data_IF_752231622762
#
_entry.id   IF_752231622762
#
_cell.length_a   1.000
_cell.length_b   1.000
_cell.length_c   1.000
_cell.angle_alpha   90.00
_cell.angle_beta   90.00
_cell.angle_gamma   90.00
#
_symmetry.space_group_name_H-M   'P 1'
#
loop_
_entity.id
_entity.type
_entity.pdbx_description
1 polymer ?
#
# COMPACT_ATOMS: atom_id res chain seq x y z
N UNK A 1 -10.89 -3.11 6.73
CA UNK A 1 -10.56 -1.73 6.02
C UNK A 1 -10.33 -0.78 7.10
N UNK A 2 -9.15 -0.80 7.41
CA UNK A 2 -8.46 0.42 8.54
C UNK A 2 -7.79 1.41 8.13
N UNK A 3 -8.09 1.42 6.65
CA UNK A 3 -7.19 2.75 5.52
C UNK A 3 -5.61 2.54 5.45
N UNK A 4 -5.34 1.24 5.69
CA UNK A 4 -3.74 0.77 5.55
C UNK A 4 -3.79 0.96 3.93
N UNK A 5 -4.24 0.48 2.83
CA UNK A 5 -4.35 0.64 1.40
C UNK A 5 -4.60 1.86 0.87
N UNK A 6 -5.58 2.82 1.68
CA UNK A 6 -5.62 4.21 1.19
C UNK A 6 -4.46 5.12 1.81
N UNK A 7 -3.77 4.39 2.59
CA UNK A 7 -2.60 5.48 2.91
C UNK A 7 -1.53 4.72 1.80
N UNK A 8 -1.38 3.92 1.49
CA UNK A 8 -0.18 3.27 0.76
C UNK A 8 -0.41 4.00 -0.34
N UNK A 9 -1.83 3.77 -1.20
CA UNK A 9 -2.21 4.77 -2.50
C UNK A 9 -1.94 6.35 -1.77
N UNK A 10 -2.27 6.95 -1.37
CA UNK A 10 -1.33 8.43 -1.26
C UNK A 10 -0.21 8.88 -1.04
N UNK A 11 0.45 7.74 -0.41
CA UNK A 11 1.99 8.36 -0.49
C UNK A 11 2.57 7.57 -1.82
N UNK A 12 1.83 6.71 -2.36
CA UNK A 12 2.59 6.37 -3.83
C UNK A 12 1.90 7.53 -4.96
N UNK A 13 0.85 8.17 -4.86
CA UNK A 13 0.47 9.28 -5.72
C UNK A 13 1.19 10.34 -5.07
N UNK A 14 1.13 11.00 -4.06
CA UNK A 14 2.06 12.01 -3.59
C UNK A 14 3.71 11.94 -4.26
N UNK A 15 4.23 10.70 -4.36
CA UNK A 15 5.75 10.40 -4.04
C UNK A 15 5.85 9.97 -5.56
N UNK A 16 5.29 9.96 -6.25
CA UNK A 16 5.08 9.32 -8.08
C UNK A 16 6.01 10.40 -8.31
N UNK A 17 6.06 11.32 -8.58
CA UNK A 17 7.03 11.94 -9.19
C UNK A 17 8.40 12.78 -8.45
N UNK A 18 8.23 12.17 -7.68
CA UNK A 18 9.74 12.73 -6.50
C UNK A 18 10.86 11.30 -6.14
N UNK A 19 9.54 10.71 -5.01
CA UNK A 19 10.77 9.63 -4.26
C UNK A 19 10.49 8.35 -4.73
N UNK A 20 9.04 7.84 -5.04
CA UNK A 20 8.71 6.50 -5.33
C UNK A 20 9.36 6.12 -6.60
N UNK A 21 10.18 5.17 -6.28
CA UNK A 21 10.73 4.29 -7.36
C UNK A 21 9.85 3.02 -7.76
N UNK A 22 8.76 2.43 -6.49
CA UNK A 22 7.94 1.55 -7.86
C UNK A 22 7.21 1.43 -6.24
N UNK A 23 5.62 0.74 -6.77
CA UNK A 23 4.92 0.51 -6.19
C UNK A 23 4.17 -0.92 -6.17
N UNK A 24 3.69 -1.55 -5.67
CA UNK A 24 2.93 -3.34 -5.58
C UNK A 24 1.67 -3.35 -4.66
N UNK A 25 0.78 -3.73 -5.09
CA UNK A 25 -0.63 -3.79 -4.29
C UNK A 25 -0.95 -5.05 -4.69
N UNK A 26 -0.95 -5.93 -3.66
CA UNK A 26 -1.62 -7.01 -3.90
C UNK A 26 -3.06 -7.42 -3.63
N UNK A 27 -3.62 -8.54 -4.27
CA UNK A 27 -4.95 -8.36 -4.22
C UNK A 27 -6.01 -9.64 -4.75
N UNK A 28 -6.45 -10.48 -3.43
CA UNK A 28 -6.85 -12.06 -3.60
C UNK A 28 -6.89 -12.49 -5.04
N UNK A 29 -7.98 -11.30 -5.23
CA UNK A 29 -8.90 -11.28 -6.33
C UNK A 29 -8.30 -11.47 -7.88
N UNK A 30 -7.31 -10.76 -7.53
CA UNK A 30 -6.17 -10.37 -9.21
C UNK A 30 -4.94 -11.98 -9.64
N UNK A 31 -5.24 -12.24 -9.94
CA UNK A 31 -4.37 -13.57 -10.58
C UNK A 31 -3.01 -13.30 -10.80
N UNK A 32 -2.90 -11.66 -11.54
CA UNK A 32 -1.50 -11.11 -11.66
C UNK A 32 -0.71 -10.87 -10.45
N UNK A 33 -1.81 -10.02 -9.52
CA UNK A 33 -1.33 -9.81 -8.07
C UNK A 33 -1.66 -10.27 -6.89
N UNK A 34 -2.09 -11.83 -6.95
CA UNK A 34 -2.29 -12.97 -5.52
C UNK A 34 -0.74 -13.53 -5.27
N UNK A 35 0.09 -13.21 -6.46
CA UNK A 35 1.23 -13.93 -5.80
C UNK A 35 2.86 -13.31 -6.08
N UNK A 36 3.83 -14.15 -5.57
CA UNK A 36 5.01 -13.25 -5.66
C UNK A 36 5.79 -13.10 -7.19
N UNK A 37 5.28 -14.38 -7.77
CA UNK A 37 5.98 -14.41 -8.59
C UNK A 37 6.67 -13.20 -9.91
N UNK A 38 5.86 -12.56 -10.01
CA UNK A 38 5.37 -10.72 -10.77
C UNK A 38 6.15 -9.90 -10.26
N UNK A 39 6.14 -9.67 -8.55
CA UNK A 39 6.70 -9.20 -8.15
C UNK A 39 7.94 -8.22 -8.27
N UNK A 40 9.14 -9.25 -8.45
CA UNK A 40 10.39 -8.26 -8.83
C UNK A 40 10.60 -7.54 -10.03
N UNK A 41 9.76 -8.69 -11.03
CA UNK A 41 10.04 -8.37 -12.40
C UNK A 41 8.80 -7.01 -13.14
N UNK A 42 7.59 -7.03 -11.82
CA UNK A 42 7.13 -5.65 -11.38
C UNK A 42 7.38 -4.05 -11.45
N UNK A 43 8.67 -4.72 -10.29
CA UNK A 43 9.21 -3.82 -9.46
C UNK A 43 10.53 -3.23 -10.91
N UNK A 44 11.18 -4.16 -11.04
CA UNK A 44 11.80 -3.93 -12.38
C UNK A 44 11.16 -3.13 -13.50
N UNK A 45 9.99 -3.42 -13.88
CA UNK A 45 9.53 -2.73 -15.13
C UNK A 45 9.27 -1.31 -14.35
N UNK A 46 8.99 -0.93 -13.61
CA UNK A 46 8.51 0.09 -12.93
C UNK A 46 9.92 1.19 -12.58
N UNK A 47 10.87 0.67 -12.54
CA UNK A 47 12.37 1.29 -12.47
C UNK A 47 12.69 1.90 -13.80
N UNK A 48 12.71 0.63 -14.64
CA UNK A 48 12.78 1.25 -16.20
C UNK A 48 11.53 2.21 -16.75
N UNK A 49 10.82 2.66 -16.89
CA UNK A 49 9.78 2.75 -16.76
C UNK A 49 9.43 4.65 -16.23
N UNK A 50 10.35 4.33 -15.29
CA UNK A 50 10.65 5.79 -14.22
C UNK A 50 11.16 6.95 -15.37
N UNK A 51 10.67 8.01 -15.28
CA UNK A 51 11.38 9.21 -15.86
C UNK A 51 12.86 9.26 -15.66
N UNK A 52 13.33 9.22 -13.86
CA UNK A 52 14.54 9.53 -13.44
C UNK A 52 15.10 8.33 -12.99
N UNK A 53 14.79 7.13 -13.21
CA UNK A 53 15.46 5.53 -13.00
C UNK A 53 15.83 5.45 -14.19
N UNK A 54 14.79 5.28 -15.23
CA UNK A 54 14.71 4.58 -16.56
C UNK A 54 16.56 4.73 -16.90
N UNK A 55 16.45 5.94 -17.42
CA UNK A 55 17.45 6.40 -17.89
C UNK A 55 18.86 5.50 -17.56
N UNK A 56 18.82 5.78 -16.38
CA UNK A 56 19.97 5.09 -15.30
C UNK A 56 20.20 3.46 -15.64
N UNK A 57 19.06 3.20 -15.32
CA UNK A 57 19.19 1.44 -15.13
C UNK A 57 18.22 0.57 -15.98
N UNK A 58 17.80 1.15 -17.57
CA UNK A 58 17.10 0.62 -18.27
C UNK A 58 18.56 -0.78 -19.33
N UNK A 59 19.21 -0.24 -19.53
CA UNK A 59 20.43 -0.69 -20.42
C UNK A 59 20.87 -1.98 -19.83
N UNK A 60 20.97 -1.70 -18.55
CA UNK A 60 21.33 -2.97 -17.33
C UNK A 60 20.11 -3.86 -17.37
N UNK A 61 18.94 -3.54 -17.05
CA UNK A 61 18.29 -4.61 -17.03
C UNK A 61 17.48 -5.13 -18.69
N UNK A 62 17.43 -4.50 -19.26
CA UNK A 62 17.50 -4.85 -20.85
C UNK A 62 18.82 -5.78 -21.04
N UNK A 63 19.91 -5.54 -20.73
CA UNK A 63 21.10 -6.51 -21.22
C UNK A 63 20.50 -7.87 -20.47
N UNK A 64 20.48 -7.80 -18.96
CA UNK A 64 19.85 -8.62 -18.25
C UNK A 64 18.93 -9.49 -18.74
N UNK A 65 17.95 -9.41 -19.65
CA UNK A 65 16.70 -9.98 -20.15
C UNK A 65 17.46 -10.60 -21.57
N UNK A 66 18.22 -9.88 -22.24
CA UNK A 66 18.84 -9.99 -23.46
C UNK A 66 19.18 -11.18 -23.43
N UNK A 67 20.17 -11.23 -22.05
CA UNK A 67 21.43 -12.38 -21.77
C UNK A 67 20.55 -13.86 -21.43
N UNK A 68 19.23 -13.67 -20.91
CA UNK A 68 19.02 -14.53 -19.74
C UNK A 68 16.85 -14.28 -20.13
N UNK A 69 16.30 -14.34 -21.02
CA UNK A 69 15.11 -14.07 -21.31
C UNK A 69 14.31 -14.97 -20.10
N UNK A 70 14.68 -16.08 -19.76
CA UNK A 70 14.01 -17.01 -18.77
C UNK A 70 13.70 -16.20 -17.22
N UNK A 71 14.71 -15.50 -16.93
CA UNK A 71 15.22 -14.74 -16.01
C UNK A 71 13.71 -13.90 -15.01
N UNK A 72 12.94 -13.68 -16.09
CA UNK A 72 11.14 -13.40 -15.65
C UNK A 72 10.51 -14.34 -15.16
N UNK A 73 11.20 -15.71 -15.27
CA UNK A 73 10.32 -17.20 -14.42
C UNK A 73 10.90 -17.62 -13.66
N UNK A 74 12.15 -16.75 -13.48
CA UNK A 74 13.40 -17.82 -12.21
C UNK A 74 12.75 -17.62 -11.02
N UNK A 75 13.48 -18.20 -9.99
CA UNK A 75 12.86 -18.00 -8.30
C UNK A 75 13.11 -16.18 -8.04
N UNK A 76 12.14 -16.48 -7.05
CA UNK A 76 12.30 -15.23 -6.15
C UNK A 76 14.29 -14.11 -5.84
N UNK A 77 14.77 -15.09 -5.31
CA UNK A 77 16.17 -14.88 -5.04
C UNK A 77 16.99 -14.48 -6.41
N UNK A 78 16.59 -14.83 -7.55
CA UNK A 78 17.56 -15.13 -9.27
C UNK A 78 17.14 -13.91 -9.65
N UNK A 79 15.33 -13.61 -9.47
CA UNK A 79 14.82 -12.47 -10.21
C UNK A 79 15.26 -10.74 -9.70
N UNK A 80 15.57 -10.90 -8.06
CA UNK A 80 15.46 -10.22 -6.78
C UNK A 80 17.53 -9.78 -7.76
N UNK A 81 18.00 -10.77 -7.52
CA UNK A 81 19.61 -10.41 -7.72
C UNK A 81 19.84 -9.79 -9.01
N UNK A 82 19.20 -10.44 -10.14
CA UNK A 82 19.65 -9.96 -11.90
C UNK A 82 18.62 -8.67 -11.89
N UNK A 83 17.72 -8.31 -11.38
CA UNK A 83 17.01 -7.77 -11.92
C UNK A 83 16.79 -6.62 -10.87
N UNK A 84 17.52 -6.22 -9.70
CA UNK A 84 17.04 -5.08 -9.02
C UNK A 84 18.40 -4.82 -8.19
N UNK A 85 18.88 -5.94 -7.68
CA UNK A 85 20.45 -5.63 -6.95
C UNK A 85 21.41 -5.39 -7.63
N UNK A 86 21.73 -5.96 -9.42
CA UNK A 86 22.91 -5.78 -9.95
C UNK A 86 22.65 -4.64 -10.64
N UNK A 87 21.10 -4.15 -11.14
CA UNK A 87 21.49 -3.22 -11.93
C UNK A 87 21.70 -1.74 -11.22
N UNK A 88 20.84 -2.04 -9.86
CA UNK A 88 21.08 -0.45 -8.98
C UNK A 88 22.71 -0.49 -8.36
N UNK A 89 23.23 -1.72 -8.11
CA UNK A 89 24.65 -1.71 -8.05
C UNK A 89 25.77 -1.30 -8.98
N UNK A 90 25.46 -0.62 -9.98
CA UNK A 90 26.12 0.37 -10.94
C UNK A 90 25.85 1.36 -10.81
N UNK A 91 25.22 2.27 -9.81
CA UNK A 91 25.22 3.92 -9.55
C UNK A 91 25.89 3.08 -7.99
N UNK A 92 26.37 4.61 -7.50
CA UNK A 92 27.21 4.84 -6.33
C UNK A 92 26.16 5.22 -5.25
N UNK A 93 26.72 4.86 -4.13
CA UNK A 93 25.44 5.57 -2.36
C UNK A 93 25.23 6.91 -2.78
N UNK A 94 26.28 7.99 -3.30
CA UNK A 94 26.37 9.40 -3.24
C UNK A 94 24.78 9.67 -5.04
N UNK A 95 25.08 9.09 -5.27
CA UNK A 95 24.11 8.83 -6.58
C UNK A 95 22.78 8.57 -6.62
N UNK A 96 22.56 7.45 -5.43
CA UNK A 96 21.15 7.22 -4.97
C UNK A 96 20.68 7.99 -3.91
N UNK A 97 21.18 9.21 -3.17
CA UNK A 97 21.02 10.34 -2.39
C UNK A 97 19.84 10.78 -2.93
N UNK A 98 19.84 11.12 -3.77
CA UNK A 98 18.87 12.59 -4.87
C UNK A 98 17.68 11.62 -5.82
N UNK A 99 18.24 10.45 -6.08
CA UNK A 99 17.01 9.53 -6.78
C UNK A 99 15.88 9.15 -5.93
N UNK A 100 14.89 8.87 -6.07
CA UNK A 100 13.67 7.88 -6.14
C UNK A 100 14.39 6.76 -5.48
N UNK A 101 13.71 6.03 -4.11
CA UNK A 101 14.21 5.16 -3.48
C UNK A 101 13.04 4.50 -2.49
N UNK A 102 11.68 5.28 -2.24
CA UNK A 102 10.66 4.18 -1.77
C UNK A 102 10.04 3.22 -2.70
N UNK A 103 10.20 2.07 -1.68
CA UNK A 103 9.05 0.96 -3.07
C UNK A 103 8.21 0.77 -1.65
N UNK A 104 7.12 0.71 -2.46
CA UNK A 104 5.63 0.76 -1.45
C UNK A 104 5.02 -0.57 -1.75
N UNK A 105 4.54 -1.62 -0.74
CA UNK A 105 4.06 -2.80 -0.13
C UNK A 105 2.55 -3.20 0.05
N UNK A 106 1.49 -2.98 -0.83
CA UNK A 106 0.38 -3.15 0.34
C UNK A 106 -0.21 -4.59 -0.14
N UNK A 107 -1.03 -5.07 1.18
CA UNK A 107 -1.51 -6.11 1.01
C UNK A 107 -0.79 -7.34 1.04
N UNK A 108 0.29 -7.34 1.76
CA UNK A 108 1.13 -8.94 1.97
C UNK A 108 0.46 -9.88 1.71
N UNK A 109 -0.65 -9.61 3.05
CA UNK A 109 -1.34 -10.58 3.37
C UNK A 109 -2.47 -10.65 2.74
N UNK A 110 -2.13 -10.48 1.55
CA UNK A 110 -3.72 -10.85 0.19
C UNK A 110 -2.51 -11.76 -0.64
N UNK A 111 -1.14 -11.92 -0.71
CA UNK A 111 -0.35 -12.83 -1.26
C UNK A 111 -0.88 -14.79 -0.63
N UNK A 112 -1.55 -15.33 -2.23
CA UNK A 112 -1.63 -16.71 -1.41
C UNK A 112 -1.10 -17.34 -0.69
N UNK A 113 0.31 -17.52 -1.48
CA UNK A 113 1.48 -18.43 -0.75
C UNK A 113 1.85 -17.61 0.30
N UNK A 114 1.56 -18.27 0.99
CA UNK A 114 2.50 -17.92 2.83
C UNK A 114 3.52 -18.17 3.06
N UNK A 115 4.21 -19.09 1.90
CA UNK A 115 5.98 -19.29 2.20
C UNK A 115 6.19 -18.14 1.45
N UNK A 116 6.15 -18.21 0.54
CA UNK A 116 6.42 -16.59 -0.23
C UNK A 116 6.54 -15.06 0.58
N UNK A 117 5.13 -15.26 1.20
CA UNK A 117 5.29 -13.76 2.11
C UNK A 117 6.50 -13.71 3.25
N UNK A 118 6.69 -14.53 3.66
CA UNK A 118 7.97 -14.54 4.65
C UNK A 118 9.59 -14.60 3.63
N UNK A 119 9.58 -15.69 2.84
CA UNK A 119 10.29 -15.61 1.83
C UNK A 119 10.99 -13.94 1.27
N UNK A 120 9.87 -13.38 0.85
CA UNK A 120 10.13 -11.88 0.66
C UNK A 120 10.21 -11.19 1.51
N UNK A 121 10.06 -11.05 3.07
CA UNK A 121 10.41 -10.47 4.06
C UNK A 121 12.21 -10.89 4.38
N UNK A 122 12.53 -12.02 4.09
CA UNK A 122 13.53 -12.36 4.30
C UNK A 122 14.79 -12.09 2.85
N UNK A 123 14.45 -11.87 1.73
CA UNK A 123 15.11 -11.54 1.08
C UNK A 123 15.74 -9.57 1.05
N UNK A 124 14.09 -9.11 1.81
CA UNK A 124 14.57 -7.95 1.89
C UNK A 124 15.75 -7.28 3.03
N UNK A 125 15.23 -8.13 3.89
CA UNK A 125 16.22 -7.92 4.62
C UNK A 125 17.89 -8.80 4.48
N UNK A 126 17.94 -9.81 4.06
CA UNK A 126 19.52 -10.11 3.42
C UNK A 126 20.05 -8.58 2.83
N UNK A 127 19.32 -8.21 1.98
CA UNK A 127 19.38 -7.66 1.01
C UNK A 127 20.19 -5.64 1.68
N UNK A 128 19.30 -5.69 2.76
CA UNK A 128 19.18 -4.47 3.54
C UNK A 128 20.66 -4.62 4.69
N UNK A 129 21.01 -5.95 4.80
CA UNK A 129 22.38 -6.36 6.09
C UNK A 129 23.56 -6.24 4.94
N UNK A 130 23.26 -6.66 3.96
CA UNK A 130 24.23 -6.78 2.87
C UNK A 130 24.89 -5.17 2.27
N UNK A 131 23.82 -3.73 2.62
CA UNK A 131 24.22 -2.76 2.07
C UNK A 131 24.06 -2.91 0.44
N UNK A 132 23.27 -3.57 0.07
CA UNK A 132 22.82 -3.99 -1.15
C UNK A 132 22.04 -3.00 -1.96
N UNK A 133 21.21 -2.80 -1.27
CA UNK A 133 20.01 -1.75 -1.54
C UNK A 133 20.13 -0.62 -0.89
N UNK A 134 19.58 0.34 -2.05
CA UNK A 134 19.13 1.99 -2.28
C UNK A 134 18.15 2.22 -1.26
N UNK A 135 17.16 1.17 -1.04
CA UNK A 135 15.92 1.48 -1.25
C UNK A 135 14.82 1.04 -0.11
N UNK A 136 13.98 2.08 0.52
CA UNK A 136 13.38 2.15 1.62
C UNK A 136 11.69 1.43 1.27
N UNK A 137 11.81 0.35 2.15
CA UNK A 137 10.42 -0.05 2.06
C UNK A 137 9.18 0.42 2.70
N UNK A 138 7.92 0.84 2.24
CA UNK A 138 6.74 1.02 3.45
C UNK A 138 6.12 -0.47 2.63
N UNK A 139 5.77 -1.03 3.87
CA UNK A 139 4.93 -2.44 3.76
C UNK A 139 3.53 -2.80 4.23
N UNK A 140 2.63 -2.13 4.01
CA UNK A 140 1.07 -1.90 4.62
C UNK A 140 0.81 -3.38 4.47
N UNK A 141 0.60 -4.08 6.03
CA UNK A 141 -0.26 -5.91 5.59
C UNK A 141 -0.81 -6.13 6.94
N UNK A 142 -2.27 -6.70 7.06
CA UNK A 142 -2.33 -7.07 8.31
C UNK A 142 -1.32 -7.95 8.98
N UNK A 143 -1.53 -8.04 10.84
CA UNK A 143 -0.56 -8.28 11.76
C UNK A 143 -0.83 -9.87 11.30
N UNK A 144 -0.99 -10.84 10.27
CA UNK A 144 -1.03 -12.06 9.88
C UNK A 144 0.02 -12.47 11.38
N UNK A 145 0.38 -13.62 11.97
CA UNK A 145 1.07 -14.35 12.79
C UNK A 145 2.55 -14.35 12.02
N UNK A 146 2.50 -15.30 10.64
CA UNK A 146 4.06 -15.33 9.91
C UNK A 146 4.47 -14.01 9.54
N UNK A 147 4.03 -12.81 9.17
CA UNK A 147 4.43 -11.74 8.92
C UNK A 147 4.66 -10.73 9.86
N UNK A 148 4.04 -11.39 11.07
CA UNK A 148 4.98 -10.72 12.48
C UNK A 148 6.22 -11.63 12.94
N UNK A 149 6.15 -12.65 12.75
CA UNK A 149 6.95 -13.52 13.31
C UNK A 149 8.57 -13.51 12.39
N UNK A 150 7.89 -13.11 11.00
CA UNK A 150 9.22 -12.65 10.21
C UNK A 150 9.86 -10.93 10.69
N UNK A 151 8.99 -10.00 11.20
CA UNK A 151 9.38 -9.30 11.42
C UNK A 151 9.81 -8.67 12.69
N UNK A 152 10.03 -10.00 13.66
CA UNK A 152 9.97 -9.95 14.71
C UNK A 152 11.52 -10.84 15.14
N UNK A 153 12.36 -11.01 13.69
CA UNK A 153 13.58 -11.39 13.48
C UNK A 153 14.52 -10.43 14.50
N UNK A 154 15.61 -10.63 15.11
CA UNK A 154 16.51 -9.55 15.51
C UNK A 154 16.94 -8.77 14.54
N UNK A 155 17.02 -9.16 13.18
CA UNK A 155 18.02 -8.20 12.35
C UNK A 155 17.06 -6.64 11.77
N UNK A 156 15.56 -7.19 12.33
CA UNK A 156 14.48 -6.30 11.67
C UNK A 156 14.91 -5.10 12.95
N UNK A 157 14.90 -5.11 14.25
CA UNK A 157 14.76 -4.60 15.29
C UNK A 157 14.90 -3.10 15.17
N UNK A 158 16.37 -3.46 14.32
CA UNK A 158 16.79 -2.22 14.04
C UNK A 158 16.76 -1.26 13.18
N UNK A 159 16.24 -2.17 12.06
CA UNK A 159 15.72 -1.28 10.57
C UNK A 159 14.06 -1.11 10.17
N UNK A 160 13.42 -1.44 11.33
CA UNK A 160 11.93 -1.07 11.00
C UNK A 160 11.55 -0.65 12.16
N UNK A 161 10.46 0.51 11.01
CA UNK A 161 9.40 1.46 12.12
C UNK A 161 8.04 0.62 12.63
N UNK A 162 7.78 -0.01 13.02
CA UNK A 162 6.37 0.08 13.31
C UNK A 162 5.06 0.94 13.25
N UNK A 163 4.36 0.65 13.03
CA UNK A 163 2.79 2.17 12.97
C UNK A 163 1.98 1.01 13.49
N UNK A 164 0.74 1.04 13.98
CA UNK A 164 -0.32 0.65 14.11
C UNK A 164 -1.43 1.54 13.89
N UNK A 165 -2.25 1.26 12.66
CA UNK A 165 -3.47 1.92 12.22
C UNK A 165 -4.73 1.46 12.84
N UNK A 166 -4.59 0.55 13.67
CA UNK A 166 -6.03 -0.37 14.35
C UNK A 166 -6.45 0.21 15.76
N UNK A 167 -5.19 0.29 16.30
CA UNK A 167 -5.38 0.11 18.05
C UNK A 167 -5.38 1.22 18.30
N UNK A 168 -5.52 2.39 17.58
CA UNK A 168 -5.63 3.95 18.21
C UNK A 168 -7.08 4.25 18.79
N UNK A 169 -7.00 4.82 19.77
CA UNK A 169 -8.66 5.94 20.37
C UNK A 169 -8.83 6.86 19.17
N UNK A 170 -8.16 7.26 17.92
CA UNK A 170 -7.96 7.99 16.98
C UNK A 170 -8.93 7.59 15.68
N UNK A 171 -9.20 6.10 15.92
CA UNK A 171 -9.75 5.72 14.45
C UNK A 171 -11.00 5.97 14.48
N UNK A 172 -11.92 6.56 15.71
CA UNK A 172 -13.23 6.68 16.36
C UNK A 172 -13.27 8.44 15.87
N UNK A 173 -12.23 8.85 16.01
CA UNK A 173 -12.36 9.74 15.55
C UNK A 173 -12.08 10.59 14.60
N UNK A 174 -11.59 10.01 13.86
CA UNK A 174 -11.04 9.85 12.48
C UNK A 174 -12.31 9.66 11.70
N UNK A 175 -12.83 8.62 11.92
CA UNK A 175 -14.45 8.06 11.31
C UNK A 175 -15.62 8.64 11.75
N UNK A 176 -15.47 9.81 12.58
CA UNK A 176 -16.31 10.20 13.24
C UNK A 176 -16.28 11.53 11.99
N UNK A 177 -15.31 11.84 12.21
CA UNK A 177 -15.07 13.48 10.92
C UNK A 177 -15.36 12.41 9.70
N UNK A 178 -15.03 11.71 9.48
CA UNK A 178 -15.37 11.54 8.03
C UNK A 178 -16.77 11.05 7.27
N UNK A 179 -17.46 10.62 8.68
CA UNK A 179 -19.22 10.51 8.48
C UNK A 179 -19.70 12.33 8.70
N UNK A 180 -19.16 13.06 9.05
CA UNK A 180 -19.94 14.36 8.81
C UNK A 180 -19.39 15.22 8.04
N UNK A 181 -17.93 14.95 7.32
CA UNK A 181 -17.44 15.33 5.92
C UNK A 181 -18.80 14.41 4.80
N UNK A 182 -18.66 13.22 4.78
CA UNK A 182 -19.68 12.81 3.70
C UNK A 182 -21.09 12.90 4.21
N UNK A 183 -21.76 12.66 5.27
CA UNK A 183 -23.16 13.16 5.15
C UNK A 183 -23.39 14.64 4.87
N UNK A 184 -22.60 15.55 5.17
CA UNK A 184 -22.82 17.21 4.73
C UNK A 184 -22.28 17.01 3.05
N UNK A 185 -22.01 16.69 2.59
CA UNK A 185 -21.82 16.46 0.90
C UNK A 185 -22.79 15.86 0.43
N UNK A 186 -23.85 14.87 0.85
CA UNK A 186 -24.88 14.33 0.51
C UNK A 186 -25.92 15.23 0.49
N UNK A 187 -26.11 15.77 1.98
CA UNK A 187 -26.53 16.67 2.53
C UNK A 187 -26.96 17.87 1.34
N UNK A 188 -25.60 18.44 0.90
CA UNK A 188 -25.62 19.56 -0.15
C UNK A 188 -25.90 19.29 -1.55
N UNK A 189 -25.70 18.09 -1.91
CA UNK A 189 -25.79 17.80 -3.46
C UNK A 189 -27.27 17.27 -3.43
N UNK A 190 -28.02 16.85 -2.42
CA UNK A 190 -29.35 16.57 -2.34
C UNK A 190 -30.38 17.76 -1.85
N UNK A 191 -29.32 19.22 -2.29
CA UNK A 191 -29.90 20.08 -1.62
C UNK A 191 -31.35 20.55 -1.20
N UNK A 192 -32.03 20.24 -2.65
CA UNK A 192 -33.50 20.46 -2.37
C UNK A 192 -34.47 19.29 -1.69
N UNK A 193 -34.12 18.27 -1.99
CA UNK A 193 -34.48 17.29 -1.51
C UNK A 193 -34.77 16.76 0.10
N UNK A 194 -33.48 17.12 0.33
CA UNK A 194 -33.27 17.01 2.15
C UNK A 194 -33.55 18.43 2.64
N UNK A 195 -34.36 19.59 1.70
CA UNK A 195 -34.46 20.77 2.39
C UNK A 195 -35.25 20.53 3.78
N UNK A 196 -36.12 19.43 3.98
CA UNK A 196 -36.66 19.82 5.12
C UNK A 196 -36.07 19.07 6.31
N UNK A 197 -34.65 18.36 6.14
CA UNK A 197 -33.89 17.76 7.04
C UNK A 197 -33.07 18.94 7.74
N UNK A 198 -33.14 18.62 9.00
CA UNK A 198 -32.51 19.01 10.22
C UNK A 198 -30.41 19.62 9.93
N UNK A 199 -30.18 21.02 9.91
CA UNK A 199 -29.00 20.95 9.58
C UNK A 199 -27.74 20.53 10.41
N UNK A 200 -28.23 19.65 11.25
CA UNK A 200 -27.62 19.08 12.02
C UNK A 200 -27.52 17.49 11.93
N UNK A 201 -28.47 16.92 10.55
CA UNK A 201 -28.76 15.37 10.27
C UNK A 201 -27.59 14.81 9.60
N UNK A 202 -27.49 13.61 10.73
CA UNK A 202 -28.56 12.83 11.05
C UNK A 202 -28.62 13.29 12.79
N UNK A 203 -27.87 13.86 13.16
CA UNK A 203 -27.25 14.74 14.58
C UNK A 203 -26.53 13.62 14.66
N UNK A 204 -25.51 13.99 15.75
CA UNK A 204 -24.02 13.24 16.83
C UNK A 204 -24.28 12.49 17.22
N UNK A 205 -26.05 12.08 17.80
CA UNK A 205 -26.04 10.90 18.63
C UNK A 205 -25.95 9.91 17.58
N UNK A 206 -26.88 10.07 16.49
CA UNK A 206 -26.42 8.98 15.53
C UNK A 206 -25.12 8.86 15.24
N UNK A 207 -24.61 9.80 14.55
CA UNK A 207 -22.71 9.71 14.51
C UNK A 207 -22.40 8.76 15.26
N UNK A 208 -22.28 8.95 16.71
CA UNK A 208 -21.33 8.38 17.33
C UNK A 208 -21.70 7.29 17.67
N UNK A 209 -22.96 6.81 17.14
CA UNK A 209 -23.67 4.67 17.11
C UNK A 209 -22.83 4.40 16.52
N UNK A 210 -23.35 5.21 14.57
CA UNK A 210 -22.21 4.61 13.23
C UNK A 210 -20.61 4.06 14.05
N UNK A 211 -20.04 5.24 14.33
CA UNK A 211 -18.79 5.24 14.47
C UNK A 211 -18.18 3.90 16.08
N UNK A 212 -19.16 3.93 16.91
CA UNK A 212 -19.32 2.47 17.42
C UNK A 212 -19.28 0.82 16.82
N UNK A 213 -20.72 1.14 16.20
CA UNK A 213 -20.76 0.00 15.12
C UNK A 213 -19.62 0.14 14.11
N UNK A 214 -19.02 0.62 14.01
CA UNK A 214 -17.73 0.87 12.65
C UNK A 214 -16.43 -0.01 13.49
N UNK A 215 -16.87 -0.07 14.10
CA UNK A 215 -15.35 -0.65 15.70
C UNK A 215 -14.01 -0.36 15.03
N UNK A 216 -13.48 1.23 14.17
CA UNK A 216 -12.62 1.28 14.03
C UNK A 216 -12.40 0.92 12.33
N UNK A 217 -13.25 0.64 11.69
CA UNK A 217 -13.12 -0.07 10.47
C UNK A 217 -13.70 0.34 9.61
N UNK A 218 -13.09 1.81 8.38
CA UNK A 218 -13.55 2.47 7.69
C UNK A 218 -14.36 1.90 6.50
N UNK A 219 -14.17 0.61 5.99
CA UNK A 219 -14.92 -0.39 5.34
C UNK A 219 -16.40 -0.02 5.67
N UNK A 220 -16.83 -0.09 7.10
CA UNK A 220 -18.00 0.02 7.71
C UNK A 220 -18.68 1.64 7.46
N UNK A 221 -18.04 2.28 7.59
CA UNK A 221 -18.44 3.56 7.56
C UNK A 221 -18.60 4.25 5.91
N UNK A 222 -17.53 3.57 4.90
CA UNK A 222 -17.96 3.98 3.69
C UNK A 222 -18.94 3.17 2.98
N UNK A 223 -19.47 1.80 3.59
CA UNK A 223 -20.81 1.13 2.93
C UNK A 223 -21.88 1.66 3.44
N UNK A 224 -22.12 2.08 4.89
CA UNK A 224 -23.13 2.87 5.27
C UNK A 224 -23.37 4.44 4.30
N UNK A 225 -22.52 5.17 3.91
CA UNK A 225 -22.63 6.43 3.48
C UNK A 225 -23.00 5.83 2.19
N UNK A 226 -22.53 5.30 1.44
CA UNK A 226 -22.87 4.52 -0.03
C UNK A 226 -24.26 4.18 -0.16
N UNK A 227 -25.08 3.50 0.51
CA UNK A 227 -26.13 3.02 0.66
C UNK A 227 -27.21 3.89 1.09
N UNK A 228 -26.62 4.82 2.16
CA UNK A 228 -27.28 6.38 1.96
C UNK A 228 -27.39 6.91 0.79
N UNK A 229 -26.12 7.13 0.52
CA UNK A 229 -26.05 8.18 -1.35
C UNK A 229 -26.87 7.51 -2.50
N UNK A 230 -27.02 6.11 -2.51
CA UNK A 230 -27.52 5.49 -3.57
C UNK A 230 -29.40 4.92 -3.04
N UNK A 231 -29.63 5.26 -2.00
CA UNK A 231 -30.92 5.52 -2.04
C UNK A 231 -31.76 6.84 -2.46
N UNK A 232 -32.04 6.38 -3.80
CA UNK A 232 -32.80 7.61 -4.44
C UNK A 232 -34.71 7.35 -4.06
N UNK A 233 -35.10 7.00 -2.83
CA UNK A 233 -35.74 7.45 -2.06
C UNK A 233 -35.50 7.83 -0.89
N UNK A 234 -35.98 9.11 -0.80
CA UNK A 234 -35.88 9.99 0.93
C UNK A 234 -35.45 9.26 1.96
N UNK A 235 -34.26 9.35 2.90
CA UNK A 235 -33.79 8.85 4.11
C UNK A 235 -34.99 9.27 5.33
N UNK A 236 -36.08 8.75 5.16
CA UNK A 236 -37.25 8.68 5.97
C UNK A 236 -37.31 7.99 7.32
N UNK A 237 -36.34 8.05 8.31
CA UNK A 237 -36.56 7.44 9.60
C UNK A 237 -35.75 6.63 9.70
#
# INVERSE_FOLDING_TARGET
GVGKSAVAQTISEEFAKSRLAASFFFSRVDSARNHLRQFFTTVALQLVMSHVLGPLLRDYIDLTIRHNPNIIHANLEEQFQELIVKPCSQLTTGQWEELPRLIVIDGLDECLDIVSQERLLSIIRTARLSSMLPFKFLICSRPEPRIRNAFNHQDFRTMVTRCDLGDAFESGKDIAKYFREELNKIRQDHGSTMAHVPEDWPGEGIIQQLVQRACGQFIYAATVLKYIEDYHSLPTE
#
